data_IF_673345456201
#
_entry.id   IF_673345456201
#
_cell.length_a   1.000
_cell.length_b   1.000
_cell.length_c   1.000
_cell.angle_alpha   90.00
_cell.angle_beta   90.00
_cell.angle_gamma   90.00
#
_symmetry.space_group_name_H-M   'P 1'
#
loop_
_entity.id
_entity.type
_entity.pdbx_description
1 polymer ?
#
# COMPACT_ATOMS: atom_id res chain seq x y z
N UNK A 1 24.87 10.43 -8.13
CA UNK A 1 24.47 11.39 -7.54
C UNK A 1 22.93 11.68 -7.10
N UNK A 2 23.21 11.68 -5.29
CA UNK A 2 22.19 11.59 -5.04
C UNK A 2 21.26 13.34 -5.31
N UNK A 3 20.10 12.66 -5.44
CA UNK A 3 19.10 13.43 -6.66
C UNK A 3 18.36 14.55 -4.99
N UNK A 4 17.54 15.90 -5.00
CA UNK A 4 17.16 16.82 -3.61
C UNK A 4 15.65 16.69 -4.32
N UNK A 5 14.98 16.37 -3.44
CA UNK A 5 13.03 16.47 -3.36
C UNK A 5 13.39 17.73 -2.97
N UNK A 6 12.66 18.89 -3.66
CA UNK A 6 12.46 20.52 -3.20
C UNK A 6 10.51 20.53 -3.78
N UNK A 7 10.32 20.77 -2.26
CA UNK A 7 9.13 21.69 -2.61
C UNK A 7 9.17 22.88 -1.89
N UNK A 8 8.11 23.99 -3.01
CA UNK A 8 7.73 25.03 -3.21
C UNK A 8 6.75 25.58 -2.58
N UNK A 9 6.45 26.46 -2.04
CA UNK A 9 5.68 27.19 -0.94
C UNK A 9 4.32 26.27 -1.01
N UNK A 10 4.50 25.17 -0.10
CA UNK A 10 3.86 24.22 0.57
C UNK A 10 2.78 25.01 1.57
N UNK A 11 0.83 25.37 1.43
CA UNK A 11 0.38 25.91 1.65
C UNK A 11 -0.94 24.94 2.72
N UNK A 12 -0.28 23.50 2.73
CA UNK A 12 -1.63 22.46 3.03
C UNK A 12 -2.18 22.28 4.16
N UNK A 13 -3.02 22.66 4.97
CA UNK A 13 -3.72 23.27 6.43
C UNK A 13 -2.98 24.32 6.69
N UNK A 14 -2.25 24.42 7.72
CA UNK A 14 -1.86 25.12 8.26
C UNK A 14 -0.45 25.92 8.25
N UNK A 15 -0.07 25.05 6.93
CA UNK A 15 1.60 25.72 6.63
C UNK A 15 1.32 26.63 6.02
N UNK A 16 2.97 27.33 6.19
CA UNK A 16 2.70 29.34 6.12
C UNK A 16 3.40 28.90 4.74
N UNK A 17 3.55 28.51 3.45
CA UNK A 17 4.08 28.79 2.36
C UNK A 17 5.35 28.10 2.35
N UNK A 18 5.83 26.89 2.57
CA UNK A 18 7.07 26.50 3.58
C UNK A 18 7.68 26.15 1.94
N UNK A 19 9.08 26.30 1.69
CA UNK A 19 9.89 25.64 1.12
C UNK A 19 10.93 25.05 1.69
N UNK A 20 10.94 23.35 1.49
CA UNK A 20 12.37 23.08 1.59
C UNK A 20 12.74 22.12 0.51
N UNK A 21 14.17 21.62 0.59
CA UNK A 21 15.33 20.87 0.01
C UNK A 21 14.99 19.74 1.54
N UNK A 22 14.47 18.21 0.99
CA UNK A 22 15.08 16.76 1.23
C UNK A 22 15.97 16.44 0.72
N UNK A 23 16.88 15.73 1.10
CA UNK A 23 18.21 14.58 0.72
C UNK A 23 17.31 13.54 -0.05
N UNK A 24 17.63 13.17 -1.39
CA UNK A 24 17.10 11.27 -1.58
C UNK A 24 17.73 10.64 -0.94
N UNK A 25 17.11 9.16 -1.34
CA UNK A 25 17.83 8.10 -0.65
C UNK A 25 18.45 8.10 1.07
N UNK A 26 17.80 9.35 2.01
CA UNK A 26 18.09 9.16 2.71
C UNK A 26 16.87 8.81 4.07
N UNK A 27 17.20 8.69 5.26
CA UNK A 27 16.53 8.56 6.35
C UNK A 27 15.93 10.26 6.55
N UNK A 28 15.03 10.64 6.11
CA UNK A 28 14.73 12.44 6.65
C UNK A 28 13.42 12.17 7.93
N UNK A 29 13.81 12.61 8.99
CA UNK A 29 12.81 12.60 10.31
C UNK A 29 12.30 13.88 10.49
N UNK A 30 11.12 14.47 10.32
CA UNK A 30 10.30 15.75 10.27
C UNK A 30 10.05 15.66 12.09
N UNK A 31 10.37 16.81 13.00
CA UNK A 31 10.59 16.72 14.22
C UNK A 31 9.66 18.05 14.53
N UNK A 32 8.85 18.32 15.87
CA UNK A 32 8.16 19.68 15.91
C UNK A 32 6.94 18.96 17.10
N UNK A 33 6.35 20.02 17.81
CA UNK A 33 5.34 20.19 19.03
C UNK A 33 3.94 19.81 17.77
N UNK A 34 3.49 19.12 18.85
CA UNK A 34 1.99 18.80 17.97
C UNK A 34 1.38 19.70 17.69
N UNK A 35 0.81 19.58 16.03
CA UNK A 35 0.21 21.32 15.40
C UNK A 35 0.83 21.46 14.46
N UNK A 36 2.41 21.49 14.59
CA UNK A 36 3.44 22.08 14.13
C UNK A 36 3.15 21.91 12.60
N UNK A 37 2.07 21.26 11.61
CA UNK A 37 2.21 21.07 10.50
C UNK A 37 2.94 19.89 10.13
N UNK A 38 3.32 19.27 10.23
CA UNK A 38 4.68 17.41 10.13
C UNK A 38 3.92 16.95 9.40
N UNK A 39 2.33 16.31 10.06
CA UNK A 39 1.71 15.47 8.78
C UNK A 39 0.70 16.39 7.58
N UNK A 40 0.61 17.66 7.78
CA UNK A 40 0.48 18.40 6.96
C UNK A 40 1.00 18.11 5.55
N UNK A 41 2.74 18.12 6.11
CA UNK A 41 4.13 18.23 5.00
C UNK A 41 3.99 16.81 4.71
N UNK A 42 3.98 15.90 5.67
CA UNK A 42 4.19 14.68 5.39
C UNK A 42 3.14 13.80 4.01
N UNK A 43 2.16 13.88 4.83
CA UNK A 43 0.70 12.90 4.51
C UNK A 43 0.09 13.96 3.64
N UNK A 44 0.11 15.03 4.17
CA UNK A 44 -1.29 15.49 2.88
C UNK A 44 -0.87 16.71 1.81
N UNK A 45 0.20 17.16 2.12
CA UNK A 45 1.28 17.27 0.80
C UNK A 45 2.27 16.38 -0.07
N UNK A 46 3.07 15.93 0.61
CA UNK A 46 4.28 14.81 -0.09
C UNK A 46 3.19 13.65 -0.72
N UNK A 47 2.88 12.97 0.35
CA UNK A 47 2.15 12.05 0.18
C UNK A 47 1.36 11.46 -0.79
N UNK A 48 0.18 12.53 -0.44
CA UNK A 48 -0.48 13.25 -1.91
C UNK A 48 -0.40 13.48 -3.26
N UNK A 49 0.65 14.59 -3.31
CA UNK A 49 1.34 14.98 -4.60
C UNK A 49 1.54 13.38 -5.03
N UNK A 50 2.45 12.82 -4.39
CA UNK A 50 3.06 11.38 -4.84
C UNK A 50 2.48 10.68 -5.28
N UNK A 51 1.09 10.13 -4.62
CA UNK A 51 0.44 9.43 -5.17
C UNK A 51 -0.43 9.54 -6.45
N UNK A 52 -0.80 11.35 -6.02
CA UNK A 52 -1.83 11.69 -7.60
C UNK A 52 -0.73 11.48 -8.72
N UNK A 53 0.35 12.33 -8.48
CA UNK A 53 1.43 11.70 -9.92
C UNK A 53 1.58 10.50 -10.20
N UNK A 54 1.22 9.51 -9.61
CA UNK A 54 1.50 8.25 -9.68
C UNK A 54 0.42 7.54 -10.31
N UNK A 55 -1.19 8.05 -10.03
CA UNK A 55 -2.26 7.82 -10.77
C UNK A 55 -2.54 8.52 -11.96
N UNK A 56 -1.95 9.63 -12.29
CA UNK A 56 -2.02 10.50 -13.43
C UNK A 56 -0.97 9.66 -14.70
N UNK A 57 0.04 8.85 -13.81
CA UNK A 57 0.85 7.99 -14.91
C UNK A 57 -0.33 6.92 -15.40
N UNK A 58 -1.20 6.05 -15.15
CA UNK A 58 -2.25 5.28 -15.22
C UNK A 58 -2.69 5.27 -16.47
N UNK A 59 -3.29 4.41 -16.86
CA UNK A 59 -3.72 4.53 -18.47
C UNK A 59 -5.77 5.76 -18.13
N UNK A 60 -6.22 6.06 -18.97
CA UNK A 60 -6.91 6.87 -18.71
C UNK A 60 -8.87 5.74 -18.34
N UNK A 61 -8.72 4.75 -18.67
CA UNK A 61 -9.65 3.59 -17.78
C UNK A 61 -9.59 3.41 -16.81
N UNK A 62 -8.49 3.38 -16.43
CA UNK A 62 -8.26 2.68 -15.19
C UNK A 62 -7.95 4.17 -13.67
N UNK A 63 -7.39 5.40 -14.25
CA UNK A 63 -7.55 6.72 -13.62
C UNK A 63 -9.22 7.01 -13.49
N UNK A 64 -10.50 6.91 -14.79
CA UNK A 64 -11.18 7.35 -14.30
C UNK A 64 -12.46 6.29 -13.12
N UNK A 65 -11.57 5.13 -13.27
CA UNK A 65 -12.15 4.39 -12.38
C UNK A 65 -11.72 4.56 -10.43
N UNK A 66 -10.61 4.96 -10.27
CA UNK A 66 -10.06 5.33 -9.42
C UNK A 66 -9.97 6.59 -8.72
N UNK A 67 -10.36 7.61 -9.80
CA UNK A 67 -10.75 8.55 -9.45
C UNK A 67 -9.23 9.08 -9.47
N UNK A 68 -8.88 10.94 -9.63
CA UNK A 68 -7.87 11.45 -8.91
C UNK A 68 -7.91 12.13 -7.47
N UNK A 69 -6.95 11.78 -6.76
CA UNK A 69 -7.08 12.47 -5.35
C UNK A 69 -7.15 13.89 -5.68
N UNK A 70 -7.52 14.57 -4.59
CA UNK A 70 -7.63 16.19 -4.37
C UNK A 70 -5.77 16.53 -4.34
N UNK A 71 -5.56 17.69 -5.07
CA UNK A 71 -4.49 18.29 -5.68
C UNK A 71 -4.11 19.00 -3.96
N UNK A 72 -2.90 18.76 -3.60
CA UNK A 72 -2.74 19.35 -2.33
C UNK A 72 -2.02 20.88 -2.66
N UNK A 73 -2.41 21.94 -1.80
CA UNK A 73 -2.23 23.23 -1.77
C UNK A 73 -0.22 23.24 -1.81
N UNK A 74 0.31 23.05 -2.76
CA UNK A 74 1.72 23.16 -3.24
C UNK A 74 1.80 23.77 -4.53
N UNK A 75 2.95 24.78 -4.36
CA UNK A 75 2.98 25.15 -6.26
C UNK A 75 3.76 24.47 -6.76
N UNK A 76 5.14 23.70 -6.01
CA UNK A 76 5.51 22.88 -6.83
C UNK A 76 6.72 21.58 -5.96
N UNK A 77 6.45 20.55 -6.55
CA UNK A 77 7.26 19.34 -5.73
C UNK A 77 8.00 18.76 -6.82
N UNK A 78 9.10 18.73 -6.84
CA UNK A 78 10.21 18.38 -7.78
C UNK A 78 10.81 17.50 -7.24
N UNK A 79 11.76 16.24 -7.88
CA UNK A 79 12.39 14.62 -7.68
C UNK A 79 11.61 13.91 -6.83
N UNK A 80 10.73 14.08 -6.27
CA UNK A 80 9.69 13.11 -5.56
C UNK A 80 9.12 11.96 -6.76
N UNK A 81 10.11 10.82 -6.15
CA UNK A 81 9.65 8.96 -6.38
C UNK A 81 8.34 9.24 -5.78
N UNK A 82 7.52 7.86 -6.76
CA UNK A 82 6.00 7.24 -5.99
C UNK A 82 6.05 6.88 -4.21
N UNK A 83 5.54 7.56 -3.57
CA UNK A 83 5.06 7.50 -2.74
C UNK A 83 4.52 6.66 -1.98
N UNK A 84 4.57 5.81 -0.42
CA UNK A 84 3.81 4.88 0.34
C UNK A 84 3.68 5.71 1.77
N UNK A 85 2.36 5.46 1.93
CA UNK A 85 2.19 5.90 3.45
C UNK A 85 1.61 4.80 4.42
N UNK A 86 2.39 4.65 5.44
CA UNK A 86 2.59 3.19 6.31
C UNK A 86 1.37 4.39 7.64
N UNK A 87 -0.29 4.22 7.86
CA UNK A 87 -0.83 4.64 8.75
C UNK A 87 -0.63 4.29 9.84
N UNK A 88 -0.85 5.25 11.07
CA UNK A 88 -0.98 4.78 12.31
C UNK A 88 -1.85 4.05 12.43
N UNK A 89 -3.03 4.40 11.97
CA UNK A 89 -4.59 3.95 12.28
C UNK A 89 -4.81 2.48 11.59
N UNK A 90 -5.06 1.22 12.73
CA UNK A 90 -5.67 -0.07 12.31
C UNK A 90 -5.78 0.03 11.03
N UNK A 91 -6.13 -0.79 10.25
CA UNK A 91 -7.03 -1.07 9.69
C UNK A 91 -8.62 -1.71 9.49
N UNK A 92 -9.30 -1.76 8.95
CA UNK A 92 -10.88 -2.10 9.40
C UNK A 92 -10.48 -3.60 9.96
N UNK A 93 -11.27 -3.97 11.12
CA UNK A 93 -11.27 -5.49 11.47
C UNK A 93 -11.98 -6.19 10.37
N UNK A 94 -11.63 -7.45 9.56
CA UNK A 94 -12.33 -8.63 8.98
C UNK A 94 -11.78 -9.50 9.74
N UNK A 95 -13.19 -10.07 10.27
CA UNK A 95 -12.80 -11.45 11.07
C UNK A 95 -12.33 -12.38 10.58
N UNK A 96 -12.35 -12.68 9.27
CA UNK A 96 -11.96 -13.45 8.50
C UNK A 96 -10.02 -13.69 8.10
N UNK A 97 -9.29 -12.19 8.25
CA UNK A 97 -8.11 -11.58 8.40
C UNK A 97 -7.58 -12.29 8.99
N UNK A 98 -6.15 -12.66 9.07
CA UNK A 98 -5.12 -13.44 9.66
C UNK A 98 -3.79 -12.86 9.58
N UNK A 99 -2.58 -13.03 10.26
CA UNK A 99 -1.60 -12.17 10.13
C UNK A 99 -1.16 -13.17 8.59
N UNK A 100 -0.97 -14.50 8.14
CA UNK A 100 -0.92 -14.79 6.88
C UNK A 100 -1.52 -14.61 6.01
N UNK A 101 -3.30 -14.22 6.18
CA UNK A 101 -3.67 -13.44 4.89
C UNK A 101 -3.36 -12.20 4.34
N UNK A 102 -3.12 -11.50 5.44
CA UNK A 102 -2.44 -9.77 5.34
C UNK A 102 -1.38 -10.21 4.88
N UNK A 103 -0.22 -10.76 5.10
CA UNK A 103 1.46 -10.58 4.32
C UNK A 103 1.40 -11.45 3.52
N UNK A 104 -0.12 -12.06 2.97
CA UNK A 104 -0.16 -12.68 1.41
C UNK A 104 0.44 -14.44 1.82
N UNK A 105 1.10 -14.82 2.86
CA UNK A 105 1.87 -16.24 3.01
C UNK A 105 0.95 -17.14 3.20
N UNK A 106 -0.94 -16.99 3.45
CA UNK A 106 -1.65 -17.70 3.34
C UNK A 106 -1.66 -18.33 1.96
N UNK A 107 -1.23 -17.68 0.73
CA UNK A 107 -1.61 -17.83 -0.50
C UNK A 107 -0.69 -18.45 -0.87
N UNK A 108 0.91 -18.16 -0.98
CA UNK A 108 2.18 -18.90 -0.89
C UNK A 108 1.62 -20.98 -0.36
N UNK A 109 0.96 -20.65 1.19
CA UNK A 109 0.83 -21.76 1.56
C UNK A 109 -0.55 -22.72 1.02
N UNK A 110 -1.28 -21.95 0.24
CA UNK A 110 -2.47 -22.86 -0.85
C UNK A 110 -1.76 -23.57 -1.73
N UNK A 111 -0.43 -22.42 -2.67
CA UNK A 111 -0.35 -23.18 -3.67
C UNK A 111 0.73 -24.10 -2.81
N UNK A 112 1.57 -24.47 -2.24
CA UNK A 112 2.05 -25.27 -1.23
C UNK A 112 2.04 -26.51 -1.11
N UNK A 113 0.32 -26.35 -0.49
CA UNK A 113 -0.48 -27.83 0.06
C UNK A 113 -0.97 -28.34 -1.58
N UNK A 114 -1.35 -26.97 -2.31
CA UNK A 114 -2.16 -27.81 -3.10
C UNK A 114 -1.35 -28.52 -4.56
N UNK A 115 0.34 -28.02 -4.20
CA UNK A 115 0.86 -28.90 -4.91
C UNK A 115 1.51 -30.06 -4.33
N UNK A 116 2.03 -29.82 -3.36
CA UNK A 116 2.83 -31.21 -2.56
C UNK A 116 2.02 -31.90 -1.43
N UNK A 117 0.58 -31.26 -1.28
CA UNK A 117 -0.21 -31.92 0.07
C UNK A 117 -0.51 -33.16 -0.36
N UNK A 118 -0.14 -34.34 0.74
CA UNK A 118 -1.29 -35.40 0.84
C UNK A 118 -2.46 -35.48 1.19
N UNK A 119 -3.53 -35.10 0.31
CA UNK A 119 -5.03 -35.30 0.43
C UNK A 119 -5.23 -37.00 1.74
N UNK A 120 -6.04 -36.68 2.42
CA UNK A 120 -6.26 -37.75 3.59
C UNK A 120 -7.76 -37.10 4.25
N UNK A 121 -8.69 -38.62 4.30
CA UNK A 121 -9.81 -38.47 4.65
C UNK A 121 -9.89 -38.24 6.10
N UNK A 122 -10.83 -36.91 6.48
CA UNK A 122 -11.24 -36.82 7.87
C UNK A 122 -11.18 -37.84 8.93
N UNK A 123 -12.07 -38.89 8.39
CA UNK A 123 -12.60 -40.00 9.47
C UNK A 123 -11.74 -41.47 9.57
N UNK A 124 -11.16 -41.42 8.65
CA UNK A 124 -10.13 -42.65 8.86
C UNK A 124 -8.75 -42.69 8.12
N UNK A 125 -8.19 -41.36 7.79
CA UNK A 125 -6.90 -40.95 7.81
C UNK A 125 -6.42 -41.55 6.57
N UNK A 126 -7.06 -42.41 5.57
CA UNK A 126 -6.40 -42.71 4.30
C UNK A 126 -6.34 -41.88 3.26
N UNK A 127 -5.57 -42.11 2.68
CA UNK A 127 -4.77 -41.18 1.56
C UNK A 127 -6.15 -40.82 0.51
N UNK A 128 -6.67 -40.42 -0.26
CA UNK A 128 -7.80 -39.64 -1.01
C UNK A 128 -7.35 -40.03 -2.50
N UNK A 129 -7.82 -40.85 -2.99
CA UNK A 129 -7.45 -41.43 -4.07
C UNK A 129 -8.06 -40.74 -5.69
N UNK A 130 -8.07 -40.94 -7.27
CA UNK A 130 -8.87 -40.43 -7.93
C UNK A 130 -10.04 -41.61 -7.61
N UNK A 131 -11.53 -41.40 -7.97
CA UNK A 131 -12.41 -42.31 -8.16
C UNK A 131 -12.54 -42.57 -9.84
N UNK A 132 -12.87 -43.86 -9.95
CA UNK A 132 -13.84 -44.08 -11.64
C UNK A 132 -15.16 -43.26 -11.32
N UNK A 133 -16.09 -42.99 -12.72
CA UNK A 133 -16.89 -42.41 -12.38
C UNK A 133 -18.12 -43.68 -11.88
N UNK A 134 -17.61 -45.01 -12.27
CA UNK A 134 -18.48 -45.93 -11.70
C UNK A 134 -18.81 -46.46 -10.05
N UNK A 135 -17.56 -45.93 -9.69
CA UNK A 135 -17.19 -45.92 -8.17
C UNK A 135 -18.32 -44.93 -7.27
N UNK A 136 -18.95 -44.07 -7.97
CA UNK A 136 -19.67 -42.70 -6.72
C UNK A 136 -21.22 -43.38 -7.26
N UNK A 137 -21.21 -43.97 -7.76
CA UNK A 137 -22.98 -44.59 -7.77
C UNK A 137 -23.56 -45.37 -7.34
N UNK A 138 -23.08 -45.80 -6.03
CA UNK A 138 -23.77 -47.01 -5.01
C UNK A 138 -23.29 -45.59 -3.84
#
# INVERSE_FOLDING_TARGET
MAGTIRVRNAREHNLKGVDLDLPRERLVVLTGPSGSGKSSLAVDTLFRFGERRYLEGLSPKLRAHLGTGARPEVDRVEGLPPTLCVPSDPPPRDPRATLASVADVLDYLRVLYAVHGEARCHRCGRPVARRAPGEVAE
#
